data_IF_649602601899
#
_entry.id   IF_649602601899
#
_cell.length_a   1.000
_cell.length_b   1.000
_cell.length_c   1.000
_cell.angle_alpha   90.00
_cell.angle_beta   90.00
_cell.angle_gamma   90.00
#
_symmetry.space_group_name_H-M   'P 1'
#
loop_
_entity.id
_entity.type
_entity.pdbx_description
1 polymer ?
#
# COMPACT_ATOMS: atom_id res chain seq x y z
N UNK A 1 7.38 2.39 -6.54
CA UNK A 1 8.18 2.79 -5.08
C UNK A 1 7.25 2.24 -4.28
N UNK A 2 7.22 1.37 -3.54
CA UNK A 2 6.76 0.61 -1.93
C UNK A 2 7.07 1.44 -1.08
N UNK A 3 6.70 2.74 0.00
CA UNK A 3 6.75 3.06 1.31
C UNK A 3 5.91 2.88 2.21
N UNK A 4 6.13 2.79 3.79
CA UNK A 4 5.82 2.00 4.63
C UNK A 4 5.94 3.11 5.70
N UNK A 5 5.09 3.73 6.59
CA UNK A 5 5.28 4.92 7.55
C UNK A 5 5.54 3.86 8.54
N UNK A 6 4.97 3.01 8.82
CA UNK A 6 5.47 2.25 10.07
C UNK A 6 6.59 1.63 10.40
N UNK A 7 7.52 1.78 9.41
CA UNK A 7 9.18 1.46 9.30
C UNK A 7 9.99 2.74 10.18
N UNK A 8 9.23 4.14 9.72
CA UNK A 8 10.11 4.92 10.07
C UNK A 8 9.14 5.46 11.66
N UNK A 9 7.68 5.49 11.48
CA UNK A 9 7.13 5.66 12.55
C UNK A 9 6.33 4.96 12.79
N UNK A 10 7.24 4.17 14.03
CA UNK A 10 6.61 2.97 15.12
C UNK A 10 4.48 2.98 15.64
N UNK A 11 4.81 4.49 16.20
CA UNK A 11 3.21 4.64 16.53
C UNK A 11 2.30 5.37 15.44
N UNK A 12 2.74 5.34 13.98
CA UNK A 12 1.44 6.13 13.02
C UNK A 12 0.43 5.28 13.32
N UNK A 13 -1.05 5.64 13.36
CA UNK A 13 -1.76 5.19 13.24
C UNK A 13 -2.44 4.21 11.72
N UNK A 14 -1.53 4.40 10.20
CA UNK A 14 -1.39 3.57 9.44
C UNK A 14 -0.64 2.88 9.30
N UNK A 15 -0.40 1.75 10.44
CA UNK A 15 0.21 0.56 10.84
C UNK A 15 -0.26 -0.89 9.78
N UNK A 16 1.08 -1.05 9.42
CA UNK A 16 0.38 -2.20 8.43
C UNK A 16 -0.29 -1.86 6.77
N UNK A 17 -0.12 -0.17 6.53
CA UNK A 17 -0.58 0.64 5.49
C UNK A 17 0.77 0.08 4.78
N UNK A 18 0.89 -0.42 3.54
CA UNK A 18 1.98 0.46 2.22
C UNK A 18 1.45 1.41 1.27
N UNK A 19 2.14 2.31 1.07
CA UNK A 19 1.83 3.08 -0.08
C UNK A 19 3.02 2.90 -1.50
N UNK A 20 2.01 2.24 -2.90
CA UNK A 20 2.28 1.87 -3.88
C UNK A 20 2.67 3.33 -4.84
N UNK A 21 3.52 3.69 -5.18
CA UNK A 21 3.91 4.81 -5.86
C UNK A 21 4.26 4.55 -7.47
N UNK A 22 3.16 4.71 -8.10
CA UNK A 22 3.44 4.72 -9.76
C UNK A 22 3.86 5.93 -10.04
N UNK A 23 5.98 6.25 -10.12
CA UNK A 23 6.03 7.60 -10.42
C UNK A 23 6.27 7.36 -11.97
N UNK A 24 6.33 6.42 -12.83
CA UNK A 24 6.28 6.48 -14.07
C UNK A 24 5.14 5.54 -14.46
N UNK A 25 4.44 5.99 -15.49
CA UNK A 25 3.68 4.64 -16.69
C UNK A 25 3.61 5.40 -18.19
N UNK A 26 4.04 4.46 -18.79
CA UNK A 26 4.44 4.81 -20.15
C UNK A 26 3.02 5.22 -21.51
N UNK A 27 1.85 4.39 -20.55
CA UNK A 27 0.55 4.38 -21.63
C UNK A 27 -0.85 4.36 -20.61
N UNK A 28 -0.41 5.41 -19.45
CA UNK A 28 -1.50 5.54 -18.29
C UNK A 28 -1.33 6.05 -16.94
N UNK A 29 -2.24 6.38 -16.12
CA UNK A 29 -1.91 7.49 -14.81
C UNK A 29 -1.13 7.27 -14.08
N UNK A 30 -0.11 7.87 -13.60
CA UNK A 30 0.74 7.74 -12.08
C UNK A 30 -0.23 8.25 -11.09
N UNK A 31 0.11 7.80 -10.03
CA UNK A 31 -0.48 7.85 -8.71
C UNK A 31 -0.20 7.12 -7.20
N UNK A 32 -0.09 7.08 -6.24
CA UNK A 32 -0.08 6.67 -5.16
C UNK A 32 -1.58 5.44 -5.02
N UNK A 33 -0.96 4.37 -4.33
CA UNK A 33 -2.28 3.36 -4.02
C UNK A 33 -2.01 2.60 -2.86
N UNK A 34 -2.76 2.76 -1.89
CA UNK A 34 -2.96 1.97 -0.50
C UNK A 34 -3.00 0.74 -0.82
N UNK A 35 -2.05 -0.40 -0.10
CA UNK A 35 -2.24 -1.77 0.43
C UNK A 35 -2.10 -1.79 1.59
N UNK A 36 -2.27 -2.83 1.85
CA UNK A 36 -2.24 -3.49 3.15
C UNK A 36 -1.07 -4.60 3.11
N UNK A 37 -0.15 -4.43 4.13
CA UNK A 37 0.99 -5.06 4.21
C UNK A 37 0.81 -6.13 5.38
N UNK A 38 1.09 -7.74 5.36
CA UNK A 38 1.04 -8.53 5.74
C UNK A 38 2.46 -8.97 6.03
N UNK A 39 2.82 -8.77 7.01
CA UNK A 39 4.14 -8.74 7.62
C UNK A 39 4.71 -10.31 7.90
N UNK A 40 3.38 -11.00 8.48
CA UNK A 40 4.25 -12.66 8.55
C UNK A 40 4.13 -13.63 7.41
N UNK A 41 3.36 -12.84 6.08
CA UNK A 41 3.63 -13.76 5.00
C UNK A 41 4.35 -12.97 3.92
N UNK A 42 4.49 -11.18 4.30
CA UNK A 42 5.33 -10.56 3.61
C UNK A 42 4.39 -10.18 1.80
N UNK A 43 3.15 -9.96 2.37
CA UNK A 43 2.10 -10.25 0.95
C UNK A 43 1.09 -8.78 1.12
N UNK A 44 0.93 -8.46 0.07
CA UNK A 44 -0.15 -7.34 -0.44
C UNK A 44 -1.50 -7.92 -0.63
N UNK A 45 -2.14 -7.09 0.56
CA UNK A 45 -3.61 -7.39 0.16
C UNK A 45 -4.40 -5.98 -0.17
N UNK A 46 -5.75 -6.16 -0.77
CA UNK A 46 -6.39 -5.28 -1.32
C UNK A 46 -6.52 -4.17 0.40
N UNK A 47 -6.67 -3.02 0.48
CA UNK A 47 -7.28 -2.22 0.92
C UNK A 47 -9.69 -2.16 1.11
N UNK A 48 -9.66 -2.34 0.17
CA UNK A 48 -10.92 -2.32 -0.64
C UNK A 48 -11.33 -3.77 -0.14
N UNK A 49 -12.66 -3.97 0.82
CA UNK A 49 -12.98 -5.16 0.86
C UNK A 49 -13.87 -4.72 -0.18
N UNK A 50 -13.87 -4.78 -1.34
CA UNK A 50 -15.09 -4.71 -2.02
C UNK A 50 -15.26 -6.40 -2.78
N UNK A 51 -16.24 -6.75 -2.03
CA UNK A 51 -17.29 -7.32 -1.96
C UNK A 51 -18.29 -6.86 -2.73
N UNK A 52 -18.06 -6.73 -4.28
CA UNK A 52 -18.95 -6.33 -5.21
C UNK A 52 -19.60 -8.00 -5.42
N UNK A 53 -20.90 -8.03 -5.61
CA UNK A 53 -22.14 -9.64 -5.96
C UNK A 53 -21.69 -9.58 -7.53
#
# INVERSE_FOLDING_TARGET
MVYREEMHNPDTPERGIAELIVRKQRNGPTGTVKLLFDHQFSRFKNLSHSREF
#
